data_IF_604134655511
#
_entry.id   IF_604134655511
#
_cell.length_a   1.000
_cell.length_b   1.000
_cell.length_c   1.000
_cell.angle_alpha   90.00
_cell.angle_beta   90.00
_cell.angle_gamma   90.00
#
_symmetry.space_group_name_H-M   'P 1'
#
loop_
_entity.id
_entity.type
_entity.pdbx_description
1 polymer ?
#
# COMPACT_ATOMS: atom_id res chain seq x y z
N UNK A 1 -32.22 62.43 28.01
CA UNK A 1 -32.56 60.90 27.64
C UNK A 1 -33.51 61.01 26.66
N UNK A 2 -32.43 61.40 25.32
CA UNK A 2 -33.51 61.06 23.95
C UNK A 2 -32.38 60.14 23.46
N UNK A 3 -31.30 60.24 23.33
CA UNK A 3 -30.08 59.70 22.05
C UNK A 3 -30.19 57.93 22.08
N UNK A 4 -30.47 57.45 23.13
CA UNK A 4 -30.44 55.98 23.14
C UNK A 4 -31.18 55.36 22.40
N UNK A 5 -32.60 56.17 21.98
CA UNK A 5 -33.90 55.35 20.79
C UNK A 5 -32.69 55.54 19.50
N UNK A 6 -31.81 56.95 19.01
CA UNK A 6 -31.53 56.80 17.98
C UNK A 6 -30.20 56.01 17.57
N UNK A 7 -29.58 55.86 18.54
CA UNK A 7 -28.28 54.67 18.25
C UNK A 7 -28.84 53.32 18.03
N UNK A 8 -30.25 52.96 18.60
CA UNK A 8 -30.64 51.84 18.03
C UNK A 8 -31.10 51.99 16.71
N UNK A 9 -32.12 52.58 16.31
CA UNK A 9 -32.53 52.88 14.49
C UNK A 9 -31.36 52.61 13.71
N UNK A 10 -30.00 53.54 14.13
CA UNK A 10 -28.83 53.54 13.17
C UNK A 10 -27.82 52.08 13.68
N UNK A 11 -28.00 51.43 14.47
CA UNK A 11 -27.66 50.07 14.16
C UNK A 11 -28.18 48.90 13.69
N UNK A 12 -29.52 49.22 13.36
CA UNK A 12 -30.59 48.05 12.72
C UNK A 12 -30.62 48.70 11.21
N UNK A 13 -30.14 49.52 11.01
CA UNK A 13 -29.65 49.79 9.70
C UNK A 13 -28.15 49.88 8.94
N UNK A 14 -27.42 49.55 9.62
CA UNK A 14 -26.07 48.87 8.94
C UNK A 14 -26.05 47.36 9.52
N UNK A 15 -26.78 46.50 9.57
CA UNK A 15 -27.30 45.34 10.01
C UNK A 15 -28.25 44.56 8.68
N UNK A 16 -28.65 45.57 7.71
CA UNK A 16 -29.85 44.96 7.06
C UNK A 16 -28.80 45.18 5.57
N UNK A 17 -27.10 45.82 5.77
CA UNK A 17 -26.79 46.07 4.28
C UNK A 17 -25.84 45.18 4.35
N UNK A 18 -25.96 43.79 4.87
CA UNK A 18 -24.76 42.65 4.97
C UNK A 18 -25.37 41.34 4.50
N UNK A 19 -26.54 41.46 4.13
CA UNK A 19 -27.76 39.91 3.81
C UNK A 19 -27.97 40.23 2.02
N UNK A 20 -27.52 40.95 1.86
CA UNK A 20 -28.14 41.07 0.13
C UNK A 20 -26.91 39.97 -0.75
N UNK A 21 -25.87 39.26 -0.45
CA UNK A 21 -25.22 38.53 -1.00
C UNK A 21 -25.76 36.94 -0.82
N UNK A 22 -26.94 36.62 -1.21
CA UNK A 22 -27.34 35.41 -1.58
C UNK A 22 -28.18 35.14 -2.55
N UNK A 23 -27.84 35.73 -4.02
CA UNK A 23 -28.18 35.26 -4.99
C UNK A 23 -27.53 34.04 -5.14
N UNK A 24 -28.44 32.96 -5.21
CA UNK A 24 -28.17 31.51 -6.29
C UNK A 24 -27.99 32.10 -7.70
N UNK A 25 -26.99 32.47 -8.66
CA UNK A 25 -26.32 32.35 -9.65
C UNK A 25 -26.98 31.33 -10.16
N UNK A 26 -28.17 30.69 -10.81
CA UNK A 26 -28.71 30.00 -11.31
C UNK A 26 -27.70 29.75 -12.55
N UNK A 27 -26.34 29.25 -12.15
CA UNK A 27 -25.37 28.63 -13.14
C UNK A 27 -26.45 27.35 -14.23
N UNK A 28 -26.94 28.10 -15.22
CA UNK A 28 -27.45 27.30 -16.68
C UNK A 28 -26.76 26.78 -17.34
N UNK A 29 -25.37 25.77 -16.76
CA UNK A 29 -25.07 24.42 -17.20
C UNK A 29 -25.97 23.53 -18.11
N UNK A 30 -25.16 23.92 -19.77
CA UNK A 30 -26.08 23.10 -20.81
C UNK A 30 -25.78 21.62 -19.94
N UNK A 31 -26.69 20.68 -20.73
CA UNK A 31 -26.57 19.69 -20.06
C UNK A 31 -25.36 18.54 -20.16
N UNK A 32 -24.80 18.94 -21.37
CA UNK A 32 -23.10 17.99 -21.65
C UNK A 32 -22.26 18.57 -20.44
N UNK A 33 -22.04 20.05 -20.11
CA UNK A 33 -21.72 20.61 -19.23
C UNK A 33 -22.17 19.54 -17.46
N UNK A 34 -22.96 19.52 -17.03
CA UNK A 34 -23.72 18.90 -15.73
C UNK A 34 -23.18 17.87 -16.15
N UNK A 35 -23.21 17.28 -17.17
CA UNK A 35 -23.08 15.73 -16.91
C UNK A 35 -21.51 15.35 -16.57
N UNK A 36 -20.69 16.67 -17.59
CA UNK A 36 -19.05 16.36 -17.24
C UNK A 36 -19.04 16.52 -16.13
N UNK A 37 -19.32 17.52 -15.16
CA UNK A 37 -19.21 18.00 -13.82
C UNK A 37 -19.73 16.77 -12.99
N UNK A 38 -20.88 16.30 -12.98
CA UNK A 38 -20.99 14.64 -12.29
C UNK A 38 -20.17 13.99 -12.67
N UNK A 39 -19.61 13.62 -13.94
CA UNK A 39 -18.74 12.02 -13.79
C UNK A 39 -17.40 12.73 -13.44
N UNK A 40 -17.18 13.73 -13.43
CA UNK A 40 -15.19 14.31 -12.88
C UNK A 40 -15.69 14.01 -11.13
N UNK A 41 -16.67 14.70 -10.70
CA UNK A 41 -16.47 14.70 -9.42
C UNK A 41 -17.62 13.51 -8.57
N UNK A 42 -17.86 12.29 -9.45
CA UNK A 42 -18.22 11.29 -8.83
C UNK A 42 -17.19 10.47 -7.66
N UNK A 43 -17.66 9.87 -7.07
CA UNK A 43 -17.67 9.47 -5.74
C UNK A 43 -16.91 7.99 -6.06
N UNK A 44 -18.54 7.95 -6.54
CA UNK A 44 -18.29 6.26 -7.43
C UNK A 44 -17.16 5.90 -8.50
N UNK A 45 -17.59 6.98 -9.15
CA UNK A 45 -16.31 7.17 -10.59
C UNK A 45 -14.74 6.85 -10.09
N UNK A 46 -14.99 7.85 -8.97
CA UNK A 46 -13.20 7.68 -9.03
C UNK A 46 -13.17 6.50 -7.39
N UNK A 47 -14.03 5.78 -7.61
CA UNK A 47 -13.94 4.62 -6.62
C UNK A 47 -13.32 3.31 -7.36
N UNK A 48 -14.31 3.29 -8.88
CA UNK A 48 -13.97 2.18 -10.02
C UNK A 48 -12.82 2.51 -10.47
N UNK A 49 -12.43 3.60 -10.70
CA UNK A 49 -10.95 3.82 -11.05
C UNK A 49 -9.69 3.17 -10.52
N UNK A 50 -10.12 3.25 -8.99
CA UNK A 50 -9.21 3.03 -7.93
C UNK A 50 -9.03 1.64 -7.76
N UNK A 51 -10.27 0.85 -7.63
CA UNK A 51 -10.48 -0.60 -8.42
C UNK A 51 -9.84 -1.15 -9.08
N UNK A 52 -9.90 -0.45 -10.82
CA UNK A 52 -9.65 -1.31 -11.67
C UNK A 52 -7.92 -0.80 -11.48
N UNK A 53 -7.06 0.34 -10.23
CA UNK A 53 -5.98 0.13 -10.28
C UNK A 53 -5.34 -1.33 -9.85
N UNK A 54 -6.48 -1.24 -8.15
CA UNK A 54 -5.77 -2.32 -7.83
C UNK A 54 -5.56 -3.50 -8.40
N UNK A 55 -6.73 -3.61 -9.12
CA UNK A 55 -6.65 -5.31 -9.89
C UNK A 55 -5.48 -5.27 -11.16
N UNK A 56 -4.68 -3.69 -11.25
CA UNK A 56 -3.47 -3.75 -12.18
C UNK A 56 -2.56 -4.30 -11.23
N UNK A 57 -2.14 -3.81 -10.28
CA UNK A 57 -1.34 -3.71 -8.61
C UNK A 57 -1.21 -5.54 -8.52
N UNK A 58 -2.48 -6.13 -8.54
CA UNK A 58 -2.54 -7.68 -8.47
C UNK A 58 -1.70 -8.41 -9.64
N UNK A 59 -2.22 -8.01 -10.84
CA UNK A 59 -1.45 -8.75 -11.82
C UNK A 59 -0.05 -8.46 -12.05
N UNK A 60 0.67 -7.19 -11.42
CA UNK A 60 1.71 -7.20 -11.24
C UNK A 60 2.61 -7.83 -10.07
N UNK A 61 1.77 -7.97 -9.31
CA UNK A 61 2.07 -8.44 -7.98
C UNK A 61 2.84 -10.43 -8.30
N UNK A 62 1.00 -11.00 -8.82
CA UNK A 62 1.04 -12.13 -9.60
C UNK A 62 2.58 -12.12 -10.58
N UNK A 63 2.88 -11.37 -11.84
CA UNK A 63 3.62 -11.44 -12.37
C UNK A 63 4.81 -11.39 -11.99
N UNK A 64 5.28 -10.99 -10.75
CA UNK A 64 6.51 -10.50 -10.22
C UNK A 64 6.92 -11.87 -9.45
N UNK A 65 5.60 -12.85 -9.11
CA UNK A 65 6.33 -13.94 -8.38
C UNK A 65 6.73 -14.83 -9.63
N UNK A 66 6.70 -15.14 -10.48
CA UNK A 66 7.27 -15.52 -11.99
C UNK A 66 8.40 -15.09 -12.01
N UNK A 67 9.28 -14.15 -12.01
CA UNK A 67 10.07 -13.43 -12.04
C UNK A 67 12.00 -13.66 -11.27
N UNK A 68 13.16 -14.13 -11.72
CA UNK A 68 13.80 -14.09 -10.78
C UNK A 68 13.62 -13.40 -9.89
N UNK A 69 13.84 -13.82 -8.34
CA UNK A 69 13.73 -13.55 -6.87
C UNK A 69 15.62 -13.07 -6.61
N UNK A 70 16.26 -12.32 -6.27
CA UNK A 70 17.40 -12.33 -5.99
C UNK A 70 17.43 -11.46 -4.40
N UNK A 71 18.12 -11.88 -3.40
CA UNK A 71 17.93 -11.80 -2.25
C UNK A 71 19.36 -12.00 -1.45
N UNK A 72 19.49 -11.23 -0.32
CA UNK A 72 20.82 -11.33 0.17
C UNK A 72 20.39 -10.96 1.73
N UNK A 73 21.76 -12.02 2.43
CA UNK A 73 21.41 -12.32 4.11
C UNK A 73 22.69 -11.67 4.31
N UNK A 74 23.05 -11.24 5.56
CA UNK A 74 24.47 -11.35 6.07
C UNK A 74 24.08 -11.55 7.90
N UNK A 75 24.82 -12.63 8.37
CA UNK A 75 24.81 -13.03 9.62
C UNK A 75 26.50 -12.73 10.42
N UNK A 76 26.27 -12.06 11.28
CA UNK A 76 27.44 -11.77 12.05
C UNK A 76 26.76 -12.43 13.52
N UNK A 77 27.64 -13.22 13.96
CA UNK A 77 27.83 -13.67 15.25
C UNK A 77 28.80 -13.61 16.41
N UNK A 78 28.04 -13.37 17.53
CA UNK A 78 29.30 -13.87 18.80
C UNK A 78 29.41 -14.49 19.17
N UNK A 79 30.33 -15.18 19.61
CA UNK A 79 30.48 -16.82 21.03
C UNK A 79 30.93 -16.38 22.29
N UNK A 80 30.52 -15.41 22.52
CA UNK A 80 31.51 -14.87 24.37
C UNK A 80 31.91 -16.08 25.01
N UNK A 81 30.86 -17.09 24.99
CA UNK A 81 31.15 -18.19 25.48
C UNK A 81 31.40 -19.65 24.21
N UNK A 82 32.15 -20.14 24.08
CA UNK A 82 32.28 -20.82 22.64
C UNK A 82 32.21 -22.51 23.29
N UNK A 83 31.33 -23.48 22.25
CA UNK A 83 30.81 -24.31 22.73
C UNK A 83 32.46 -25.60 23.10
N UNK A 84 32.27 -26.12 24.20
CA UNK A 84 33.65 -26.82 24.72
C UNK A 84 33.39 -28.45 24.40
N UNK A 85 33.67 -28.71 23.41
CA UNK A 85 33.84 -30.60 23.04
C UNK A 85 34.55 -31.27 24.15
N UNK A 86 34.11 -32.39 24.61
CA UNK A 86 35.12 -32.83 25.54
C UNK A 86 35.92 -34.10 24.30
N UNK A 87 37.16 -34.34 24.41
CA UNK A 87 38.09 -35.07 23.33
C UNK A 87 38.64 -36.08 24.77
N UNK A 88 38.59 -37.49 24.05
CA UNK A 88 39.13 -38.43 25.27
C UNK A 88 40.96 -37.79 25.44
N UNK A 89 41.72 -38.27 26.42
CA UNK A 89 42.61 -37.77 26.87
C UNK A 89 43.92 -38.17 26.25
N UNK A 90 43.42 -39.84 25.62
CA UNK A 90 44.29 -40.49 24.51
C UNK A 90 44.89 -40.21 24.03
N UNK A 91 44.37 -38.60 23.19
CA UNK A 91 45.07 -37.91 21.82
C UNK A 91 46.18 -37.38 22.58
N UNK A 92 46.59 -36.91 24.03
CA UNK A 92 47.76 -36.19 24.31
C UNK A 92 48.49 -36.90 25.34
N UNK A 93 48.17 -37.99 25.49
CA UNK A 93 48.81 -38.93 26.36
C UNK A 93 48.46 -39.05 28.02
N UNK A 94 47.39 -38.85 28.48
CA UNK A 94 46.40 -38.45 28.89
C UNK A 94 45.01 -39.63 29.43
N UNK A 95 45.77 -41.15 29.37
CA UNK A 95 44.82 -42.18 29.69
C UNK A 95 43.46 -41.92 30.81
N UNK A 96 42.39 -41.85 30.30
CA UNK A 96 41.30 -42.08 31.65
C UNK A 96 40.75 -40.01 31.92
N UNK A 97 41.54 -39.42 31.19
CA UNK A 97 40.96 -37.91 31.48
C UNK A 97 40.14 -37.49 30.19
N UNK A 98 38.80 -36.78 30.47
CA UNK A 98 38.75 -36.01 28.95
C UNK A 98 38.89 -34.51 29.32
N UNK A 99 39.85 -33.99 28.05
CA UNK A 99 40.10 -32.82 27.47
C UNK A 99 39.05 -31.68 27.50
N UNK A 100 38.87 -30.70 28.13
CA UNK A 100 37.80 -29.46 27.34
C UNK A 100 38.22 -28.81 26.55
N UNK A 101 38.11 -29.14 24.94
CA UNK A 101 38.40 -28.36 24.29
C UNK A 101 37.73 -27.39 23.04
N UNK A 102 37.93 -26.07 22.83
CA UNK A 102 36.79 -25.12 22.67
C UNK A 102 37.58 -25.19 20.90
N UNK A 103 37.09 -25.27 19.95
CA UNK A 103 37.15 -25.02 18.79
C UNK A 103 36.27 -24.03 17.54
N UNK A 104 36.96 -23.31 16.65
CA UNK A 104 36.30 -22.04 16.59
C UNK A 104 36.95 -20.37 16.80
N UNK A 105 36.26 -19.67 16.31
CA UNK A 105 36.61 -17.96 16.36
C UNK A 105 35.68 -17.62 17.00
N UNK A 106 35.62 -16.51 18.12
CA UNK A 106 34.92 -15.92 18.73
C UNK A 106 33.36 -14.73 17.98
N UNK A 107 34.30 -14.80 16.48
CA UNK A 107 33.43 -13.59 15.72
C UNK A 107 33.42 -14.69 14.66
N UNK A 108 32.16 -15.11 13.87
CA UNK A 108 31.67 -15.28 12.59
C UNK A 108 30.54 -14.24 11.62
N UNK A 109 31.46 -14.03 11.08
CA UNK A 109 30.77 -13.16 10.01
C UNK A 109 30.17 -13.83 8.54
N UNK A 110 29.14 -13.96 7.73
CA UNK A 110 28.72 -14.74 6.50
C UNK A 110 28.18 -13.86 5.99
N UNK A 111 28.41 -13.94 4.86
CA UNK A 111 27.11 -12.97 4.20
C UNK A 111 26.56 -14.43 2.62
N UNK A 112 25.57 -14.03 2.02
CA UNK A 112 25.26 -15.29 1.44
C UNK A 112 23.79 -14.86 0.48
N UNK A 113 24.23 -14.49 -0.99
CA UNK A 113 23.38 -14.11 -1.76
C UNK A 113 22.90 -15.27 -2.72
N UNK A 114 21.19 -15.19 -2.69
CA UNK A 114 20.83 -16.21 -3.25
C UNK A 114 19.62 -15.67 -4.73
N UNK A 115 19.76 -16.41 -5.81
CA UNK A 115 19.44 -16.16 -6.55
C UNK A 115 18.10 -17.62 -7.01
N UNK A 116 16.81 -17.35 -7.04
CA UNK A 116 15.38 -18.39 -7.18
C UNK A 116 14.89 -17.66 -8.23
N UNK A 117 14.44 -18.90 -9.27
CA UNK A 117 13.68 -18.46 -10.51
C UNK A 117 13.02 -19.85 -10.17
N UNK A 118 11.43 -19.22 -10.80
CA UNK A 118 10.50 -20.24 -10.91
C UNK A 118 10.06 -20.52 -12.22
N UNK A 119 10.72 -22.15 -12.68
CA UNK A 119 10.98 -23.06 -13.88
C UNK A 119 9.46 -23.23 -14.43
N UNK A 120 8.68 -23.84 -13.66
CA UNK A 120 7.49 -24.04 -14.29
C UNK A 120 6.33 -23.92 -12.90
N UNK A 121 5.41 -23.67 -13.11
CA UNK A 121 4.31 -23.46 -12.20
C UNK A 121 3.19 -23.74 -12.75
N UNK A 122 1.86 -24.97 -12.79
CA UNK A 122 0.65 -24.77 -12.97
C UNK A 122 -0.05 -23.87 -12.02
N UNK A 123 0.01 -23.84 -10.79
CA UNK A 123 -0.50 -22.50 -9.70
C UNK A 123 -0.61 -20.96 -10.09
N UNK A 124 0.84 -20.69 -10.70
CA UNK A 124 1.33 -19.57 -11.58
C UNK A 124 0.24 -19.70 -12.76
N UNK A 125 0.58 -20.10 -13.68
CA UNK A 125 -0.26 -19.76 -14.91
C UNK A 125 -1.69 -19.85 -14.59
N UNK A 126 -2.30 -20.43 -14.30
CA UNK A 126 -3.63 -20.34 -13.39
C UNK A 126 -4.02 -18.83 -12.91
N UNK A 127 -3.23 -18.48 -12.02
CA UNK A 127 -3.60 -17.60 -11.48
C UNK A 127 -3.05 -16.34 -11.94
N UNK A 128 -2.08 -16.28 -13.00
CA UNK A 128 -1.69 -15.22 -13.49
C UNK A 128 -3.25 -14.92 -14.67
N UNK A 129 -3.81 -16.38 -15.25
CA UNK A 129 -4.98 -16.37 -15.79
C UNK A 129 -6.05 -15.38 -15.06
N UNK A 130 -5.93 -15.51 -13.94
CA UNK A 130 -7.26 -15.06 -13.19
C UNK A 130 -6.88 -13.75 -12.65
N UNK A 131 -6.02 -13.36 -12.57
CA UNK A 131 -5.37 -12.11 -12.09
C UNK A 131 -5.88 -11.41 -13.47
N UNK A 132 -5.48 -11.77 -14.67
CA UNK A 132 -6.06 -11.02 -15.89
C UNK A 132 -7.48 -10.97 -16.35
N UNK A 133 -8.25 -12.06 -16.19
CA UNK A 133 -9.60 -12.19 -15.87
C UNK A 133 -10.06 -11.24 -15.03
N UNK A 134 -9.56 -10.61 -13.63
CA UNK A 134 -10.07 -9.58 -12.78
C UNK A 134 -9.50 -8.62 -13.03
N UNK A 135 -9.05 -8.16 -14.02
CA UNK A 135 -8.38 -6.42 -14.78
C UNK A 135 -9.21 -6.38 -15.56
N UNK A 136 -9.76 -7.28 -16.21
CA UNK A 136 -10.77 -7.35 -17.38
C UNK A 136 -12.58 -6.94 -16.86
N UNK A 137 -12.25 -7.90 -16.04
CA UNK A 137 -13.58 -7.36 -14.49
C UNK A 137 -14.30 -6.01 -14.72
N UNK A 138 -12.68 -5.25 -13.55
CA UNK A 138 -12.63 -4.25 -13.11
C UNK A 138 -12.52 -3.05 -14.03
N UNK A 139 -12.30 -3.20 -15.32
CA UNK A 139 -12.26 -2.34 -16.06
C UNK A 139 -13.96 -2.80 -16.97
N UNK A 140 -14.61 -3.37 -16.65
CA UNK A 140 -16.16 -3.67 -16.78
C UNK A 140 -16.93 -3.11 -16.51
N UNK A 141 -16.46 -3.33 -15.02
CA UNK A 141 -17.15 -2.43 -13.55
C UNK A 141 -17.00 -0.90 -13.47
N UNK A 142 -16.17 -0.36 -14.55
CA UNK A 142 -15.83 0.98 -14.23
C UNK A 142 -16.46 1.69 -15.80
N UNK A 143 -16.76 0.98 -16.86
CA UNK A 143 -17.36 1.44 -17.48
C UNK A 143 -19.07 1.00 -17.44
N UNK A 144 -19.82 0.51 -16.64
CA UNK A 144 -21.14 -0.15 -16.10
C UNK A 144 -21.33 1.65 -14.83
N UNK A 145 -20.22 1.23 -14.25
CA UNK A 145 -20.15 2.77 -13.14
C UNK A 145 -20.35 3.85 -13.93
N UNK A 146 -20.01 4.29 -14.65
CA UNK A 146 -19.84 5.34 -15.70
C UNK A 146 -21.34 5.63 -16.05
N UNK A 147 -21.81 4.00 -16.76
CA UNK A 147 -23.07 4.32 -16.92
C UNK A 147 -24.29 4.45 -16.23
N UNK A 148 -24.02 4.11 -15.18
CA UNK A 148 -25.07 4.16 -13.96
C UNK A 148 -25.37 5.68 -13.14
N UNK A 149 -24.10 6.32 -13.58
CA UNK A 149 -24.11 7.65 -13.12
C UNK A 149 -24.64 8.33 -14.17
N UNK A 150 -24.08 8.27 -15.74
CA UNK A 150 -24.99 9.05 -16.48
C UNK A 150 -26.98 9.26 -16.51
N UNK A 151 -26.90 7.68 -16.14
CA UNK A 151 -28.71 7.61 -15.75
C UNK A 151 -29.31 7.61 -14.74
N UNK A 152 -28.72 8.11 -13.73
CA UNK A 152 -29.28 8.93 -12.60
C UNK A 152 -29.44 10.27 -12.85
#
# INVERSE_FOLDING_TARGET
MKVKRISWFFSLTLFSWGMAFAQETEHTMGLKEMLRYGLDNSIAIRQSVLDQQQAEYQVGEVKSSGLPQVSGEGQFQNFPNRPTQLLPGEIVNQPGTQIPVQFGTDYTMSGTIKASQLIYNHQFLTGLRAAKSSTELYSLLKIKTEEDVIYQ
#
